data_IF_762088959621
#
_entry.id   IF_762088959621
#
_cell.length_a   1.000
_cell.length_b   1.000
_cell.length_c   1.000
_cell.angle_alpha   90.00
_cell.angle_beta   90.00
_cell.angle_gamma   90.00
#
_symmetry.space_group_name_H-M   'P 1'
#
loop_
_entity.id
_entity.type
_entity.pdbx_description
1 polymer ?
#
# COMPACT_ATOMS: atom_id res chain seq x y z
N UNK A 1 2.80 -40.25 -18.04
CA UNK A 1 2.97 -39.02 -17.55
C UNK A 1 1.66 -38.11 -17.43
N UNK A 2 1.07 -37.59 -16.88
CA UNK A 2 -0.36 -36.86 -16.76
C UNK A 2 0.56 -35.34 -17.24
N UNK A 3 -0.55 -35.29 -18.56
CA UNK A 3 0.03 -33.83 -18.65
C UNK A 3 -1.05 -32.91 -18.22
N UNK A 4 -1.10 -32.53 -17.14
CA UNK A 4 -2.48 -31.72 -16.39
C UNK A 4 -1.83 -31.03 -15.36
N UNK A 5 -1.83 -29.57 -15.61
CA UNK A 5 -1.58 -28.45 -14.71
C UNK A 5 -0.85 -27.36 -14.94
N UNK A 6 -1.02 -26.96 -16.74
CA UNK A 6 -0.74 -25.91 -17.18
C UNK A 6 -2.15 -24.81 -16.91
N UNK A 7 -1.92 -23.89 -16.02
CA UNK A 7 -3.34 -23.08 -15.91
C UNK A 7 -3.89 -22.44 -17.27
N UNK A 8 -4.73 -22.46 -18.20
CA UNK A 8 -5.31 -21.99 -18.87
C UNK A 8 -5.36 -20.36 -19.36
N UNK A 9 -4.21 -20.37 -19.65
CA UNK A 9 -4.51 -18.77 -20.30
C UNK A 9 -5.99 -18.38 -20.53
N UNK A 10 -6.41 -17.34 -19.57
CA UNK A 10 -7.69 -16.79 -20.01
C UNK A 10 -7.86 -15.73 -21.14
N UNK A 11 -8.90 -16.11 -22.12
CA UNK A 11 -8.89 -15.72 -23.22
C UNK A 11 -8.82 -14.02 -23.52
N UNK A 12 -8.14 -13.50 -24.41
CA UNK A 12 -8.43 -12.28 -24.57
C UNK A 12 -9.46 -11.48 -24.56
N UNK A 13 -10.98 -11.66 -24.92
CA UNK A 13 -12.53 -11.68 -25.14
C UNK A 13 -12.59 -11.26 -23.37
N UNK A 14 -12.32 -12.00 -22.01
CA UNK A 14 -12.47 -11.68 -21.12
C UNK A 14 -12.18 -10.19 -20.54
N UNK A 15 -11.55 -9.73 -21.21
CA UNK A 15 -11.06 -7.89 -20.59
C UNK A 15 -11.75 -7.11 -20.92
N UNK A 16 -13.04 -7.80 -22.07
CA UNK A 16 -14.02 -6.49 -22.86
C UNK A 16 -15.44 -6.84 -22.22
N UNK A 17 -15.42 -7.94 -21.53
CA UNK A 17 -16.72 -8.22 -20.27
C UNK A 17 -16.98 -7.18 -19.30
N UNK A 18 -15.80 -6.63 -18.85
CA UNK A 18 -16.40 -5.41 -17.87
C UNK A 18 -16.76 -3.89 -18.42
N UNK A 19 -16.34 -3.67 -19.43
CA UNK A 19 -17.10 -2.84 -20.37
C UNK A 19 -18.47 -2.34 -20.12
N UNK A 20 -19.34 -3.75 -20.72
CA UNK A 20 -20.43 -3.74 -20.55
C UNK A 20 -21.49 -3.42 -19.53
N UNK A 21 -21.03 -4.69 -18.10
CA UNK A 21 -20.62 -4.45 -17.19
C UNK A 21 -21.24 -2.83 -16.54
N UNK A 22 -19.67 -2.27 -16.41
CA UNK A 22 -19.84 -0.52 -15.97
C UNK A 22 -20.15 0.32 -16.51
N UNK A 23 -21.07 0.07 -18.19
CA UNK A 23 -21.82 0.91 -18.75
C UNK A 23 -23.19 0.82 -18.19
N UNK A 24 -23.79 -0.76 -17.84
CA UNK A 24 -25.22 -1.00 -17.02
C UNK A 24 -25.46 -0.29 -15.77
N UNK A 25 -24.02 -0.45 -15.15
CA UNK A 25 -23.49 -0.17 -13.89
C UNK A 25 -24.04 1.54 -13.77
N UNK A 26 -23.23 2.16 -14.76
CA UNK A 26 -23.52 3.75 -15.11
C UNK A 26 -25.16 4.39 -15.31
N UNK A 27 -25.40 3.42 -16.07
CA UNK A 27 -27.14 3.79 -16.70
C UNK A 27 -27.95 3.81 -15.51
N UNK A 28 -27.69 2.55 -14.64
CA UNK A 28 -28.49 2.60 -12.91
C UNK A 28 -27.75 3.30 -12.49
N UNK A 29 -26.76 3.82 -12.17
CA UNK A 29 -26.47 5.39 -11.37
C UNK A 29 -27.02 6.59 -11.83
N UNK A 30 -27.52 6.62 -13.53
CA UNK A 30 -27.90 7.81 -14.07
C UNK A 30 -29.60 8.48 -13.43
N UNK A 31 -30.49 6.79 -13.32
CA UNK A 31 -31.89 7.37 -12.86
C UNK A 31 -31.86 7.18 -11.73
N UNK A 32 -31.11 6.17 -10.75
CA UNK A 32 -31.17 7.02 -9.17
C UNK A 32 -30.87 8.47 -8.93
N UNK A 33 -29.58 9.18 -9.51
CA UNK A 33 -29.54 10.58 -9.53
C UNK A 33 -30.75 11.20 -9.26
N UNK A 34 -30.93 12.44 -8.12
CA UNK A 34 -31.74 13.13 -8.18
C UNK A 34 -31.82 14.16 -9.50
N UNK A 35 -30.47 14.53 -9.50
CA UNK A 35 -29.80 16.18 -10.36
C UNK A 35 -29.60 15.07 -12.02
N UNK A 36 -30.05 14.18 -12.30
CA UNK A 36 -30.40 14.10 -13.87
C UNK A 36 -31.63 14.57 -14.26
N UNK A 37 -31.44 14.64 -15.72
CA UNK A 37 -32.73 14.91 -16.67
C UNK A 37 -33.38 13.93 -16.96
N UNK A 38 -34.65 14.04 -16.72
CA UNK A 38 -35.84 13.10 -17.24
C UNK A 38 -36.03 12.38 -18.46
N UNK A 39 -35.38 13.02 -19.56
CA UNK A 39 -35.07 12.60 -20.89
C UNK A 39 -33.42 11.65 -20.66
N UNK A 40 -32.61 11.96 -19.58
CA UNK A 40 -31.64 10.99 -19.85
C UNK A 40 -31.86 9.84 -18.68
N UNK A 41 -32.62 9.98 -17.98
CA UNK A 41 -33.18 8.81 -17.33
C UNK A 41 -33.91 7.77 -18.29
N UNK A 42 -34.31 8.43 -18.98
CA UNK A 42 -35.66 7.53 -19.91
C UNK A 42 -34.67 6.70 -21.04
N UNK A 43 -33.84 7.52 -21.56
CA UNK A 43 -32.67 7.02 -22.40
C UNK A 43 -31.45 5.57 -21.48
N UNK A 44 -31.14 5.78 -20.35
CA UNK A 44 -30.71 5.14 -19.64
C UNK A 44 -31.52 3.50 -19.19
N UNK A 45 -33.20 4.30 -18.82
CA UNK A 45 -33.66 2.85 -18.68
C UNK A 45 -34.15 2.35 -19.99
N UNK A 46 -34.26 2.64 -21.06
CA UNK A 46 -34.04 1.95 -22.28
C UNK A 46 -32.92 0.75 -22.89
N UNK A 47 -31.97 1.51 -22.68
CA UNK A 47 -30.74 1.08 -22.55
C UNK A 47 -30.61 -0.18 -21.72
N UNK A 48 -30.82 -0.02 -20.14
CA UNK A 48 -31.30 -1.03 -19.59
C UNK A 48 -32.11 -2.77 -19.97
N UNK A 49 -33.47 -2.24 -20.27
CA UNK A 49 -33.97 -2.86 -21.13
C UNK A 49 -34.04 -3.31 -22.36
N UNK A 50 -32.86 -3.21 -23.24
CA UNK A 50 -32.89 -3.64 -24.10
C UNK A 50 -31.11 -4.87 -23.88
N UNK A 51 -31.21 -4.69 -22.61
CA UNK A 51 -29.96 -5.84 -22.25
C UNK A 51 -30.27 -7.17 -21.52
N UNK A 52 -31.47 -7.06 -20.98
CA UNK A 52 -32.12 -8.43 -20.55
C UNK A 52 -31.32 -9.06 -19.70
N UNK A 53 -30.71 -8.85 -19.14
CA UNK A 53 -29.94 -9.66 -18.10
C UNK A 53 -31.09 -9.34 -17.02
N UNK A 54 -31.28 -11.39 -16.41
CA UNK A 54 -32.30 -11.70 -15.20
C UNK A 54 -31.69 -10.80 -14.12
N UNK A 55 -33.05 -9.82 -14.26
CA UNK A 55 -32.47 -8.92 -12.83
C UNK A 55 -32.27 -9.79 -11.64
N UNK A 56 -31.28 -10.64 -10.79
CA UNK A 56 -30.98 -10.89 -10.30
C UNK A 56 -30.62 -9.96 -8.32
N UNK A 57 -31.84 -9.72 -8.03
CA UNK A 57 -31.78 -8.86 -7.08
C UNK A 57 -31.23 -9.08 -5.87
N UNK A 58 -30.57 -10.38 -5.78
CA UNK A 58 -29.15 -10.64 -4.78
C UNK A 58 -28.06 -9.79 -5.42
N UNK A 59 -27.74 -9.55 -6.57
CA UNK A 59 -26.29 -8.85 -6.72
C UNK A 59 -26.51 -6.98 -6.60
N UNK A 60 -27.97 -6.77 -6.78
CA UNK A 60 -28.08 -5.35 -6.36
C UNK A 60 -27.49 -4.71 -4.90
N UNK A 61 -27.74 -5.41 -4.36
CA UNK A 61 -27.07 -5.31 -2.66
C UNK A 61 -25.74 -4.70 -2.42
N UNK A 62 -24.64 -4.10 -3.47
CA UNK A 62 -24.40 -3.62 -3.44
C UNK A 62 -24.08 -2.23 -3.12
N UNK A 63 -25.11 -1.68 -2.49
CA UNK A 63 -24.82 -0.37 -1.43
C UNK A 63 -25.69 0.97 -1.70
N UNK A 64 -27.16 0.72 -2.30
CA UNK A 64 -27.79 2.33 -2.60
C UNK A 64 -29.38 1.56 -2.41
N UNK A 65 -30.24 1.12 -1.81
CA UNK A 65 -31.48 1.49 -1.95
C UNK A 65 -32.24 0.91 -0.16
N UNK A 66 -31.39 0.84 0.69
CA UNK A 66 -31.83 0.72 1.86
C UNK A 66 -30.88 2.20 3.30
N UNK A 67 -31.93 2.32 3.92
CA UNK A 67 -31.19 3.18 4.81
C UNK A 67 -30.33 2.06 5.46
N UNK A 68 -29.37 1.90 5.18
CA UNK A 68 -28.20 0.78 5.86
C UNK A 68 -27.94 2.11 7.23
N UNK A 69 -27.82 1.96 8.22
CA UNK A 69 -27.38 2.35 9.15
C UNK A 69 -25.57 2.22 9.05
N UNK A 70 -25.16 3.26 9.03
CA UNK A 70 -23.69 3.50 9.11
C UNK A 70 -23.26 2.66 9.82
N UNK A 71 -21.96 2.05 9.20
CA UNK A 71 -21.22 1.31 10.85
C UNK A 71 -21.00 2.34 11.84
N UNK A 72 -21.36 2.05 12.89
CA UNK A 72 -21.75 3.35 14.01
C UNK A 72 -19.99 3.56 14.34
N UNK A 73 -18.87 2.56 14.21
CA UNK A 73 -17.51 2.62 14.26
C UNK A 73 -16.78 3.58 12.99
N UNK A 74 -17.33 3.87 12.13
CA UNK A 74 -16.95 4.29 11.09
C UNK A 74 -17.28 5.70 11.16
N UNK A 75 -18.56 5.60 11.81
CA UNK A 75 -19.84 7.02 11.80
C UNK A 75 -18.63 7.68 12.68
N UNK A 76 -18.07 7.55 13.81
CA UNK A 76 -17.56 7.39 15.03
C UNK A 76 -15.65 8.15 14.68
N UNK A 77 -15.24 7.17 14.10
CA UNK A 77 -13.95 7.28 13.02
C UNK A 77 -13.80 8.84 12.62
N UNK A 78 -14.80 8.91 11.43
CA UNK A 78 -15.21 10.17 10.86
C UNK A 78 -15.41 11.80 11.79
N UNK A 79 -16.29 11.31 12.74
CA UNK A 79 -16.14 12.43 13.65
C UNK A 79 -15.31 12.95 14.44
N UNK A 80 -14.37 11.72 14.84
CA UNK A 80 -13.11 12.07 16.14
C UNK A 80 -11.75 12.54 14.40
N UNK A 81 -11.97 11.91 13.54
CA UNK A 81 -11.17 12.70 12.23
C UNK A 81 -11.32 14.41 12.27
N UNK A 82 -12.74 14.88 12.43
CA UNK A 82 -13.18 16.13 12.10
C UNK A 82 -12.54 17.27 13.48
N UNK A 83 -13.01 16.57 14.52
CA UNK A 83 -12.62 17.24 16.01
C UNK A 83 -11.06 17.84 15.66
N UNK A 84 -10.25 16.45 14.95
CA UNK A 84 -9.09 16.85 15.14
C UNK A 84 -8.74 17.90 14.10
N UNK A 85 -9.09 17.60 12.76
CA UNK A 85 -8.86 18.88 11.79
C UNK A 85 -8.57 20.27 12.28
N UNK A 86 -7.89 21.08 11.98
CA UNK A 86 -7.69 22.72 12.12
C UNK A 86 -8.65 23.23 11.21
N UNK A 87 -8.92 22.73 9.67
CA UNK A 87 -9.58 23.35 8.91
C UNK A 87 -11.05 23.37 9.09
N UNK A 88 -11.15 22.83 10.31
CA UNK A 88 -12.97 22.57 10.63
C UNK A 88 -13.51 24.06 11.59
N UNK A 89 -14.48 24.32 11.48
CA UNK A 89 -15.03 25.46 12.31
C UNK A 89 -15.27 24.74 13.72
N UNK A 90 -15.14 25.56 14.96
CA UNK A 90 -14.73 25.45 16.16
C UNK A 90 -16.50 24.60 16.40
N UNK A 91 -17.92 25.11 15.87
CA UNK A 91 -19.14 24.96 15.98
C UNK A 91 -19.30 23.28 15.42
N UNK A 92 -18.40 22.95 14.11
CA UNK A 92 -18.62 21.79 13.55
C UNK A 92 -17.83 20.66 14.45
N UNK A 93 -16.62 21.49 15.27
CA UNK A 93 -15.92 20.12 15.90
C UNK A 93 -16.89 20.13 17.29
N UNK A 94 -17.54 20.95 17.43
CA UNK A 94 -18.61 20.55 19.13
C UNK A 94 -20.00 20.00 18.75
N UNK A 95 -20.55 19.74 17.51
CA UNK A 95 -21.51 19.23 17.16
C UNK A 95 -20.80 17.74 16.72
N UNK A 96 -19.86 17.15 16.11
CA UNK A 96 -18.87 15.94 16.00
C UNK A 96 -18.83 15.60 17.46
N UNK A 97 -18.41 16.29 18.29
CA UNK A 97 -18.01 15.59 19.90
C UNK A 97 -19.66 15.51 20.65
N UNK A 98 -20.82 16.08 20.39
CA UNK A 98 -22.49 15.39 20.78
C UNK A 98 -22.45 14.18 19.93
N UNK A 99 -22.45 13.96 18.71
CA UNK A 99 -22.84 13.03 17.74
C UNK A 99 -21.62 11.52 18.55
N UNK A 100 -20.22 12.24 18.72
CA UNK A 100 -20.01 11.10 19.06
C UNK A 100 -20.22 10.08 21.11
N UNK A 101 -20.40 11.46 21.54
CA UNK A 101 -21.48 10.89 23.04
C UNK A 101 -22.50 10.12 22.77
N UNK A 102 -23.11 10.79 22.25
CA UNK A 102 -24.66 9.73 21.39
C UNK A 102 -24.59 8.72 21.18
N UNK A 103 -23.59 8.63 20.39
CA UNK A 103 -22.64 6.91 19.88
C UNK A 103 -22.32 6.25 21.25
N UNK A 104 -21.81 6.39 22.62
CA UNK A 104 -20.74 6.09 23.64
C UNK A 104 -19.60 6.28 23.12
N UNK A 105 -18.95 7.18 22.17
CA UNK A 105 -17.51 7.20 21.95
C UNK A 105 -17.14 8.26 22.52
N UNK A 106 -16.43 8.45 23.57
CA UNK A 106 -15.53 9.39 24.33
C UNK A 106 -14.36 10.38 22.95
N UNK A 107 -14.40 11.21 22.54
CA UNK A 107 -13.04 11.52 22.08
C UNK A 107 -12.16 11.48 23.27
N UNK A 108 -11.13 10.63 23.30
CA UNK A 108 -9.80 10.25 23.42
C UNK A 108 -9.26 11.77 23.12
N UNK A 109 -9.54 13.09 23.44
CA UNK A 109 -8.53 14.03 23.36
C UNK A 109 -6.86 13.51 23.79
N UNK A 110 -5.96 13.18 22.82
CA UNK A 110 -4.95 13.18 22.85
C UNK A 110 -4.41 14.60 23.30
N UNK A 111 -4.38 14.61 24.38
CA UNK A 111 -3.84 16.44 24.81
C UNK A 111 -2.49 15.96 24.21
N UNK A 112 -2.06 17.18 23.53
CA UNK A 112 -0.65 17.11 23.13
C UNK A 112 0.00 17.99 23.84
N UNK A 113 0.15 16.77 25.30
CA UNK A 113 0.48 17.17 26.46
C UNK A 113 0.97 15.71 27.48
N UNK A 114 2.34 15.70 27.58
CA UNK A 114 3.18 15.10 28.18
C UNK A 114 3.45 13.69 27.12
N UNK A 115 3.72 13.93 26.36
CA UNK A 115 4.68 12.84 25.99
C UNK A 115 5.76 12.78 27.07
N UNK A 116 6.11 11.26 27.69
CA UNK A 116 6.80 11.01 28.77
C UNK A 116 8.29 11.88 27.98
N UNK A 117 9.04 12.52 28.83
CA UNK A 117 9.68 13.59 28.67
C UNK A 117 10.88 12.63 27.64
N UNK A 118 11.19 12.87 26.37
CA UNK A 118 12.34 12.28 25.52
C UNK A 118 13.54 12.22 26.58
N UNK A 119 14.09 11.49 27.47
CA UNK A 119 15.39 11.31 28.01
C UNK A 119 16.09 11.80 26.82
N UNK A 120 16.61 12.76 27.28
CA UNK A 120 17.72 13.13 26.38
C UNK A 120 18.60 12.27 26.46
N UNK A 121 19.32 11.51 25.98
CA UNK A 121 20.07 10.96 26.45
C UNK A 121 21.69 12.12 26.28
N UNK A 122 21.30 12.50 27.18
CA UNK A 122 22.81 13.22 27.43
C UNK A 122 23.98 12.21 28.06
N UNK A 123 24.89 12.65 27.24
CA UNK A 123 26.20 11.55 27.45
C UNK A 123 27.01 11.73 29.43
N UNK A 124 26.37 10.59 30.06
CA UNK A 124 26.98 10.68 31.12
C UNK A 124 25.68 10.65 32.54
N UNK A 125 24.60 10.22 31.96
CA UNK A 125 23.34 9.66 32.74
C UNK A 125 23.67 8.38 33.57
N UNK A 126 23.56 8.71 34.78
CA UNK A 126 23.89 7.56 35.73
C UNK A 126 22.49 6.56 35.70
N UNK A 127 23.21 5.69 34.94
CA UNK A 127 22.76 4.24 34.77
C UNK A 127 22.73 2.97 36.50
N UNK A 128 21.53 2.55 36.67
CA UNK A 128 21.24 1.94 37.49
C UNK A 128 22.94 0.59 37.29
N UNK A 129 23.56 0.45 39.00
CA UNK A 129 25.09 0.56 38.62
C UNK A 129 24.78 -1.47 38.51
N UNK A 130 23.84 -2.18 37.95
CA UNK A 130 23.46 -3.67 37.68
C UNK A 130 22.97 -3.80 36.32
N UNK A 131 23.02 -2.80 35.28
CA UNK A 131 22.42 -3.07 34.24
C UNK A 131 24.07 -3.50 33.71
N UNK A 132 23.98 -4.45 32.56
CA UNK A 132 25.67 -5.12 31.95
C UNK A 132 25.67 -3.23 31.16
N UNK A 133 26.60 -3.18 30.94
CA UNK A 133 27.01 -1.96 29.73
C UNK A 133 26.65 -2.27 28.55
N UNK A 134 25.91 -2.30 27.68
CA UNK A 134 25.54 -2.91 26.66
C UNK A 134 26.29 -2.05 25.48
N UNK A 135 27.47 -3.24 25.13
CA UNK A 135 28.32 -2.77 23.98
C UNK A 135 27.55 -2.95 23.02
N UNK A 136 27.17 -1.91 22.30
CA UNK A 136 25.79 -1.64 21.30
C UNK A 136 27.15 -2.31 20.16
N UNK A 137 28.06 -2.40 20.15
CA UNK A 137 28.96 -2.71 18.61
C UNK A 137 29.60 -4.23 19.24
N UNK A 138 29.31 -5.40 18.46
CA UNK A 138 29.75 -6.48 19.16
C UNK A 138 30.05 -7.02 17.78
N UNK A 139 31.55 -7.06 17.26
CA UNK A 139 31.75 -7.93 15.74
C UNK A 139 31.61 -9.43 15.87
N UNK A 140 31.73 -9.90 16.96
CA UNK A 140 31.46 -11.66 17.46
C UNK A 140 30.56 -12.04 16.01
N UNK A 141 29.74 -11.71 15.74
CA UNK A 141 29.31 -12.45 14.35
C UNK A 141 30.12 -12.60 13.17
N UNK A 142 30.97 -11.64 13.20
CA UNK A 142 32.05 -11.73 11.90
C UNK A 142 32.87 -13.08 11.87
N UNK A 143 32.59 -13.75 13.06
CA UNK A 143 33.48 -14.84 13.43
C UNK A 143 32.98 -15.97 14.04
N UNK A 144 32.90 -17.26 12.69
CA UNK A 144 32.25 -18.62 13.17
C UNK A 144 33.37 -19.54 13.20
N UNK A 145 33.62 -20.29 14.84
CA UNK A 145 34.49 -21.29 15.13
C UNK A 145 35.98 -20.44 14.34
N UNK A 146 36.32 -19.04 14.46
CA UNK A 146 37.56 -18.85 14.20
C UNK A 146 37.69 -18.38 12.70
N UNK A 147 36.60 -18.65 11.64
CA UNK A 147 36.73 -18.32 10.49
C UNK A 147 35.90 -16.59 10.70
N UNK A 148 36.19 -16.59 9.33
CA UNK A 148 35.41 -14.84 8.88
C UNK A 148 34.38 -15.53 7.60
N UNK A 149 32.74 -14.82 8.72
CA UNK A 149 31.80 -14.59 7.64
C UNK A 149 31.66 -13.65 6.85
N UNK A 150 31.43 -13.63 5.94
CA UNK A 150 31.50 -12.67 4.77
C UNK A 150 29.71 -11.54 5.17
N UNK A 151 29.53 -11.09 6.83
CA UNK A 151 29.07 -10.07 6.77
C UNK A 151 29.41 -8.56 7.18
N UNK A 152 28.81 -7.96 6.83
CA UNK A 152 29.12 -6.07 7.10
C UNK A 152 28.85 -6.30 8.35
N UNK A 153 29.65 -5.23 9.07
CA UNK A 153 29.94 -4.58 10.58
C UNK A 153 28.29 -3.49 10.53
N UNK A 154 27.65 -3.40 11.70
CA UNK A 154 26.83 -2.55 12.26
C UNK A 154 27.67 -1.26 12.21
N UNK A 155 28.76 -0.84 12.11
CA UNK A 155 29.31 0.43 12.52
C UNK A 155 30.08 0.25 11.12
N UNK A 156 29.70 -0.62 10.00
CA UNK A 156 30.68 -0.04 8.55
C UNK A 156 29.83 1.16 7.79
N UNK A 157 30.39 1.97 7.10
CA UNK A 157 29.94 3.19 6.50
C UNK A 157 29.13 2.85 5.12
N UNK A 158 27.57 2.22 5.40
CA UNK A 158 26.71 2.05 4.33
C UNK A 158 26.87 3.37 3.35
N UNK A 159 27.21 3.25 2.49
CA UNK A 159 26.95 4.88 1.13
C UNK A 159 25.52 4.30 0.97
N UNK A 160 25.28 5.58 1.22
CA UNK A 160 23.95 6.05 1.00
C UNK A 160 23.52 6.25 0.07
N UNK A 161 22.45 5.79 -1.09
CA UNK A 161 22.65 6.09 -2.15
C UNK A 161 22.10 7.61 -2.49
N UNK A 162 21.17 8.22 -1.04
CA UNK A 162 20.88 9.37 -0.92
C UNK A 162 21.82 10.43 -0.80
N UNK A 163 22.24 11.63 -1.13
CA UNK A 163 23.30 12.45 -1.02
C UNK A 163 22.51 13.67 -0.53
N UNK A 164 22.27 13.42 0.80
CA UNK A 164 21.56 15.29 1.58
C UNK A 164 21.79 16.07 0.49
N UNK A 165 21.08 17.27 0.28
CA UNK A 165 21.41 18.50 -0.55
C UNK A 165 21.89 18.21 -1.93
N UNK A 166 22.23 17.12 -2.46
CA UNK A 166 22.08 17.06 -4.03
C UNK A 166 20.73 16.46 -4.55
N UNK A 167 20.55 15.67 -3.85
CA UNK A 167 18.89 15.09 -4.42
C UNK A 167 18.23 16.12 -5.15
N UNK A 168 17.55 17.36 -3.91
CA UNK A 168 16.65 18.08 -4.65
C UNK A 168 17.49 19.45 -5.49
N UNK A 169 18.78 19.73 -6.00
CA UNK A 169 19.52 20.33 -6.60
C UNK A 169 19.25 20.73 -8.50
N UNK A 170 19.39 21.62 -8.56
CA UNK A 170 19.13 22.28 -10.26
C UNK A 170 20.40 20.73 -10.78
N UNK A 171 21.50 21.13 -10.27
CA UNK A 171 22.62 20.60 -11.10
C UNK A 171 22.21 19.02 -10.92
N UNK A 172 20.79 18.61 -10.45
CA UNK A 172 20.51 16.82 -10.51
C UNK A 172 19.97 17.00 -11.08
N UNK A 173 18.69 17.82 -11.48
CA UNK A 173 17.47 18.17 -12.57
C UNK A 173 18.07 17.78 -14.02
N UNK A 174 19.27 18.72 -14.06
CA UNK A 174 19.73 18.94 -15.53
C UNK A 174 20.50 17.69 -15.68
N UNK A 175 21.49 16.81 -14.98
CA UNK A 175 21.78 15.31 -15.16
C UNK A 175 20.95 15.12 -15.38
N UNK A 176 19.81 14.29 -14.57
CA UNK A 176 18.82 13.36 -14.96
C UNK A 176 17.86 14.09 -16.37
N UNK A 177 17.74 15.00 -16.69
CA UNK A 177 17.20 15.44 -17.83
C UNK A 177 18.11 15.16 -19.41
N UNK A 178 19.13 14.98 -19.52
CA UNK A 178 20.12 14.67 -20.37
C UNK A 178 20.33 13.25 -20.50
N UNK A 179 20.00 12.36 -18.71
CA UNK A 179 20.29 10.88 -19.37
C UNK A 179 18.59 10.34 -19.48
N UNK A 180 17.54 10.98 -18.98
CA UNK A 180 16.20 10.34 -19.85
C UNK A 180 16.02 10.88 -21.14
N UNK A 181 17.06 11.78 -21.61
CA UNK A 181 16.69 11.82 -23.62
C UNK A 181 17.61 11.05 -24.05
N UNK A 182 18.52 10.61 -23.26
CA UNK A 182 19.71 9.48 -24.14
C UNK A 182 18.78 8.25 -24.30
N UNK A 183 18.79 7.91 -25.35
CA UNK A 183 18.12 7.21 -26.14
C UNK A 183 19.67 5.80 -26.10
N UNK A 184 20.53 5.90 -25.86
CA UNK A 184 21.65 4.88 -25.88
C UNK A 184 21.61 4.38 -24.43
N UNK A 185 20.94 4.98 -23.40
CA UNK A 185 20.86 3.94 -22.20
C UNK A 185 19.38 3.33 -22.55
N UNK A 186 18.63 3.03 -23.29
CA UNK A 186 17.43 2.24 -23.93
C UNK A 186 17.51 1.41 -24.21
N UNK A 187 17.34 0.34 -23.67
CA UNK A 187 17.83 -1.19 -24.66
C UNK A 187 16.92 -1.23 -25.36
N UNK A 188 17.42 -1.67 -26.93
CA UNK A 188 16.55 -1.84 -28.00
C UNK A 188 15.98 -3.01 -28.26
N UNK A 189 16.35 -4.20 -27.59
CA UNK A 189 15.55 -5.57 -27.51
C UNK A 189 14.62 -5.59 -26.17
N UNK A 190 13.47 -6.70 -26.24
CA UNK A 190 12.78 -6.82 -25.17
C UNK A 190 13.42 -7.96 -24.07
N UNK A 191 13.88 -7.88 -22.93
CA UNK A 191 14.43 -8.63 -21.93
C UNK A 191 14.10 -10.14 -21.99
N UNK A 192 12.95 -10.29 -22.48
CA UNK A 192 12.76 -11.38 -22.12
C UNK A 192 12.81 -12.85 -22.42
N UNK A 193 13.90 -12.09 -23.30
CA UNK A 193 14.81 -13.46 -24.38
C UNK A 193 16.20 -14.42 -23.12
N UNK A 194 15.63 -13.09 -21.96
CA UNK A 194 16.77 -13.54 -20.63
C UNK A 194 16.47 -14.63 -20.03
N UNK A 195 15.48 -15.36 -20.80
CA UNK A 195 15.57 -16.96 -20.08
C UNK A 195 17.10 -17.76 -19.63
N UNK A 196 17.64 -18.28 -18.67
CA UNK A 196 19.18 -18.73 -18.89
C UNK A 196 18.38 -19.88 -19.22
N UNK A 197 18.95 -21.09 -20.16
CA UNK A 197 19.05 -22.00 -20.74
C UNK A 197 18.69 -23.04 -19.42
N UNK A 198 17.61 -24.13 -20.21
CA UNK A 198 17.76 -24.76 -19.14
C UNK A 198 18.55 -25.87 -18.51
N UNK A 199 18.48 -26.08 -17.14
CA UNK A 199 19.74 -26.67 -16.45
C UNK A 199 20.42 -25.45 -15.79
N UNK A 200 20.11 -24.40 -16.23
CA UNK A 200 21.32 -23.09 -15.16
C UNK A 200 20.88 -23.20 -13.47
N UNK A 201 19.52 -23.46 -12.88
CA UNK A 201 19.43 -23.33 -11.89
C UNK A 201 18.71 -25.13 -11.25
N UNK A 202 20.17 -25.53 -11.93
CA UNK A 202 19.91 -27.69 -11.26
C UNK A 202 20.88 -27.09 -9.36
N UNK A 203 19.78 -28.11 -9.03
CA UNK A 203 20.45 -27.91 -7.36
C UNK A 203 21.93 -28.89 -8.01
N UNK A 204 23.21 -28.60 -6.67
CA UNK A 204 24.01 -29.40 -6.87
C UNK A 204 24.13 -30.60 -6.32
N UNK A 205 25.08 -31.62 -6.79
CA UNK A 205 24.35 -33.03 -5.86
C UNK A 205 25.42 -32.59 -5.13
N UNK A 206 24.70 -33.97 -4.13
CA UNK A 206 25.42 -33.95 -2.37
C UNK A 206 26.33 -34.26 -2.56
N UNK A 207 26.89 -34.98 -3.10
CA UNK A 207 28.88 -34.72 -3.24
C UNK A 207 29.69 -33.80 -3.27
N UNK A 208 28.98 -32.99 -4.34
CA UNK A 208 29.61 -31.28 -4.83
C UNK A 208 29.12 -30.67 -3.59
N UNK A 209 27.72 -30.64 -2.92
CA UNK A 209 27.90 -30.20 -1.84
C UNK A 209 28.62 -30.57 -0.25
N UNK A 210 29.65 -31.51 -0.22
CA UNK A 210 29.75 -32.02 0.77
C UNK A 210 29.33 -33.28 1.64
N UNK A 211 28.05 -33.04 1.27
CA UNK A 211 27.04 -33.27 2.03
C UNK A 211 27.53 -35.70 2.12
N UNK A 212 28.69 -35.99 1.96
CA UNK A 212 29.01 -37.26 2.32
C UNK A 212 28.35 -38.13 4.07
N UNK A 213 27.72 -39.00 4.16
CA UNK A 213 27.43 -40.11 5.18
C UNK A 213 28.97 -40.26 5.90
#
# INVERSE_FOLDING_TARGET
>A
MDEGDIPQEVPASADYEGEQENVLRGHKATISNPNTSQQAKEKARKVLESYDEPYDESTASHGTTEKQEKDPGNVARGLKASISNPGVSEEAKEAAREKLKKLGAHPKIIMSGQAAPYQVDEPGADLPRGAPPGQVSDPSYKTSQGEAVPVVDDDAPLDDPMKPGKADSDQQLEQDEREAIDKGNIMKERTRHATKPAGTYAEPTDEEMGLKE
#
